data_IF_866412720658
#
_entry.id   IF_866412720658
#
_cell.length_a   1.000
_cell.length_b   1.000
_cell.length_c   1.000
_cell.angle_alpha   90.00
_cell.angle_beta   90.00
_cell.angle_gamma   90.00
#
_symmetry.space_group_name_H-M   'P 1'
#
loop_
_entity.id
_entity.type
_entity.pdbx_description
1 polymer ?
#
# COMPACT_ATOMS: atom_id res chain seq x y z
N UNK A 1 21.16 -10.20 -9.54
CA UNK A 1 21.15 -8.16 -10.56
C UNK A 1 21.24 -8.32 -11.66
N UNK A 2 21.21 -9.90 -12.48
CA UNK A 2 21.00 -10.19 -13.54
C UNK A 2 20.62 -9.32 -14.77
N UNK A 3 18.75 -9.35 -14.46
CA UNK A 3 17.81 -8.54 -14.59
C UNK A 3 18.01 -7.03 -15.09
N UNK A 4 18.43 -6.16 -13.87
CA UNK A 4 18.85 -4.76 -13.85
C UNK A 4 20.57 -3.93 -15.12
N UNK A 5 21.19 -5.56 -14.70
CA UNK A 5 22.04 -4.91 -16.05
C UNK A 5 22.09 -5.20 -17.34
N UNK A 6 20.87 -6.19 -17.83
CA UNK A 6 20.03 -6.49 -18.79
C UNK A 6 19.63 -5.14 -19.33
N UNK A 7 18.74 -4.13 -18.28
CA UNK A 7 17.96 -3.11 -18.56
C UNK A 7 18.76 -2.10 -18.75
N UNK A 8 19.98 -1.85 -17.94
CA UNK A 8 20.89 -0.64 -18.25
C UNK A 8 21.57 -1.11 -19.61
N UNK A 9 22.01 -2.25 -19.88
CA UNK A 9 22.35 -2.01 -21.16
C UNK A 9 21.70 -2.44 -22.44
N UNK A 10 20.27 -2.27 -22.51
CA UNK A 10 19.24 -2.19 -23.08
C UNK A 10 19.88 -0.32 -23.92
N UNK A 11 20.08 0.50 -23.50
CA UNK A 11 20.19 1.92 -23.00
C UNK A 11 18.86 2.30 -22.86
N UNK A 12 17.98 1.94 -22.52
CA UNK A 12 16.87 2.74 -21.91
C UNK A 12 16.62 3.58 -20.61
N UNK A 13 16.97 4.66 -20.68
CA UNK A 13 16.86 5.39 -19.71
C UNK A 13 15.54 5.56 -18.90
N UNK A 14 14.53 5.51 -19.37
CA UNK A 14 13.29 5.26 -19.06
C UNK A 14 12.88 4.44 -17.65
N UNK A 15 14.02 3.39 -17.57
CA UNK A 15 13.72 2.84 -16.43
C UNK A 15 14.47 3.31 -15.29
N UNK A 16 15.37 4.15 -15.14
CA UNK A 16 16.15 4.44 -14.11
C UNK A 16 16.22 5.10 -13.25
N UNK A 17 14.80 5.64 -13.16
CA UNK A 17 14.35 6.00 -12.11
C UNK A 17 13.44 5.07 -11.45
N UNK A 18 13.23 4.08 -12.17
CA UNK A 18 12.83 2.88 -11.69
C UNK A 18 13.57 1.98 -10.74
N UNK A 19 14.79 1.68 -11.45
CA UNK A 19 16.14 1.13 -11.33
C UNK A 19 16.59 1.77 -10.13
N UNK A 20 16.47 2.81 -9.77
CA UNK A 20 16.74 3.38 -8.15
C UNK A 20 16.03 3.10 -7.01
N UNK A 21 14.44 3.52 -7.40
CA UNK A 21 13.50 3.01 -6.30
C UNK A 21 13.65 1.80 -6.22
N UNK A 22 13.44 0.90 -6.41
CA UNK A 22 13.72 -0.75 -6.65
C UNK A 22 15.42 -0.98 -5.86
N UNK A 23 16.24 -0.24 -6.07
CA UNK A 23 17.54 -0.33 -5.29
C UNK A 23 17.22 0.09 -3.81
N UNK A 24 16.77 1.30 -3.38
CA UNK A 24 17.04 1.75 -2.41
C UNK A 24 15.66 1.03 -1.64
N UNK A 25 14.58 0.46 -2.08
CA UNK A 25 13.71 -0.15 -1.23
C UNK A 25 13.96 -1.58 -1.69
N UNK A 26 14.71 -2.24 -1.91
CA UNK A 26 15.13 -3.63 -2.53
C UNK A 26 15.23 -4.09 -0.75
N UNK A 27 16.21 -3.72 0.16
CA UNK A 27 16.09 -4.68 1.35
C UNK A 27 14.43 -4.84 2.13
N UNK A 28 14.11 -3.93 1.94
CA UNK A 28 12.69 -3.65 2.35
C UNK A 28 11.89 -4.52 1.92
N UNK A 29 11.52 -4.62 0.80
CA UNK A 29 11.11 -6.14 0.22
C UNK A 29 11.42 -7.17 0.26
N UNK A 30 12.96 -7.31 0.58
CA UNK A 30 13.15 -8.70 1.09
C UNK A 30 12.78 -8.98 2.64
N UNK A 31 13.17 -8.26 3.16
CA UNK A 31 12.54 -8.22 4.61
C UNK A 31 11.29 -8.66 5.18
N UNK A 32 10.09 -8.32 4.17
CA UNK A 32 8.74 -8.79 4.11
C UNK A 32 8.93 -9.94 3.91
N UNK A 33 9.32 -10.19 3.04
CA UNK A 33 9.67 -11.97 2.61
C UNK A 33 10.25 -12.44 4.54
N UNK A 34 11.06 -12.12 4.79
CA UNK A 34 11.72 -13.20 6.26
C UNK A 34 10.48 -12.87 7.80
N UNK A 35 10.02 -11.70 7.07
CA UNK A 35 8.98 -11.66 8.76
C UNK A 35 7.63 -12.17 8.55
N UNK A 36 7.44 -12.65 7.46
CA UNK A 36 6.00 -13.71 7.07
C UNK A 36 4.67 -12.70 7.53
N UNK A 37 4.81 -11.15 7.31
CA UNK A 37 3.87 -10.11 7.41
C UNK A 37 2.94 -9.95 6.43
N UNK A 38 1.79 -10.56 6.54
CA UNK A 38 1.08 -10.78 5.27
C UNK A 38 0.53 -8.89 5.04
N UNK A 39 0.76 -8.52 3.84
CA UNK A 39 0.11 -7.02 3.58
C UNK A 39 -1.84 -6.76 3.61
N UNK A 40 -1.98 -8.03 4.23
CA UNK A 40 -3.50 -8.29 4.12
C UNK A 40 -4.53 -7.59 4.79
N UNK A 41 -3.42 -7.01 5.85
CA UNK A 41 -4.19 -6.24 6.99
C UNK A 41 -3.77 -4.66 6.41
N UNK A 42 -3.15 -4.70 5.80
CA UNK A 42 -3.17 -3.09 5.56
C UNK A 42 -3.63 -3.15 4.19
N UNK A 43 -3.98 -3.77 3.04
CA UNK A 43 -4.75 -4.07 2.33
C UNK A 43 -6.38 -4.42 2.74
N UNK A 44 -6.77 -4.35 3.31
CA UNK A 44 -7.95 -4.20 4.39
C UNK A 44 -8.37 -3.40 4.46
N UNK A 45 -7.52 -2.65 5.41
CA UNK A 45 -7.65 -1.20 5.23
C UNK A 45 -7.44 -0.25 4.55
N UNK A 46 -6.92 -0.23 3.27
CA UNK A 46 -6.71 -0.07 2.17
C UNK A 46 -8.23 0.62 1.49
N UNK A 47 -9.01 -0.68 1.11
CA UNK A 47 -10.38 -1.29 0.57
C UNK A 47 -11.31 -0.58 1.40
N UNK A 48 -11.15 -0.82 3.17
CA UNK A 48 -12.49 0.13 3.46
C UNK A 48 -12.29 1.18 3.36
N UNK A 49 -11.36 2.07 3.14
CA UNK A 49 -10.66 3.62 3.15
C UNK A 49 -11.77 3.97 1.74
N UNK A 50 -11.11 3.01 0.60
CA UNK A 50 -11.78 2.90 -0.74
C UNK A 50 -13.57 3.48 -1.04
N UNK A 51 -13.85 2.11 -0.02
CA UNK A 51 -15.15 2.16 -0.05
C UNK A 51 -15.92 3.17 0.58
N UNK A 52 -15.20 4.14 1.88
CA UNK A 52 -15.72 4.83 2.78
C UNK A 52 -15.96 5.89 1.90
N UNK A 53 -14.52 6.17 1.00
CA UNK A 53 -14.85 7.57 0.15
C UNK A 53 -15.69 7.56 -0.89
N UNK A 54 -16.05 6.40 -1.67
CA UNK A 54 -17.25 6.35 -2.24
C UNK A 54 -18.52 6.09 -1.89
N UNK A 55 -19.06 6.08 -0.29
CA UNK A 55 -20.02 5.76 -0.10
C UNK A 55 -20.32 7.30 0.74
N UNK A 56 -18.81 8.49 1.16
CA UNK A 56 -19.31 9.26 1.82
C UNK A 56 -18.53 10.69 0.96
N UNK A 57 -19.01 10.63 -0.51
CA UNK A 57 -18.47 11.10 -1.69
C UNK A 57 -19.17 12.61 -1.57
N UNK A 58 -18.69 13.57 -0.99
CA UNK A 58 -18.50 14.98 -0.35
C UNK A 58 -18.38 15.49 0.84
N UNK A 59 -17.67 14.26 1.94
CA UNK A 59 -17.14 14.60 2.93
C UNK A 59 -15.46 14.61 3.02
N UNK A 60 -15.37 15.33 2.83
CA UNK A 60 -13.90 15.26 2.47
C UNK A 60 -13.13 15.95 4.05
N UNK A 61 -13.85 15.95 5.03
CA UNK A 61 -13.33 16.14 6.68
C UNK A 61 -12.44 15.10 6.87
N UNK A 62 -11.09 14.92 7.51
CA UNK A 62 -10.54 14.02 7.64
C UNK A 62 -10.77 13.20 8.91
N UNK A 63 -11.27 14.29 9.53
CA UNK A 63 -12.09 13.52 11.48
C UNK A 63 -13.31 12.67 11.31
N UNK A 64 -13.87 13.14 10.36
CA UNK A 64 -15.16 12.59 9.74
C UNK A 64 -14.93 10.87 9.21
N UNK A 65 -14.12 11.11 8.28
CA UNK A 65 -13.58 10.20 7.49
C UNK A 65 -12.96 8.69 8.63
N UNK A 66 -12.14 9.63 9.48
CA UNK A 66 -11.32 8.65 10.67
C UNK A 66 -12.24 8.10 11.35
N UNK A 67 -13.48 8.73 12.23
CA UNK A 67 -14.37 8.29 12.71
C UNK A 67 -15.45 7.04 12.01
N UNK A 68 -15.78 7.50 10.91
CA UNK A 68 -16.36 6.10 9.68
C UNK A 68 -15.51 4.86 9.90
N UNK A 69 -14.54 4.51 9.41
CA UNK A 69 -13.19 3.95 9.44
C UNK A 69 -13.10 3.30 11.20
N UNK A 70 -13.13 3.70 12.02
CA UNK A 70 -13.12 3.61 13.39
C UNK A 70 -14.61 2.58 13.45
N UNK A 71 -15.90 3.24 13.47
CA UNK A 71 -16.59 2.27 13.28
C UNK A 71 -17.03 1.27 12.66
N UNK A 72 -16.40 0.87 11.01
CA UNK A 72 -16.27 0.49 9.99
C UNK A 72 -15.15 -0.71 10.83
N UNK A 73 -14.44 -1.00 11.97
CA UNK A 73 -13.53 -1.64 12.63
C UNK A 73 -13.95 -2.31 13.12
N UNK A 74 -14.13 -1.29 14.44
CA UNK A 74 -14.60 -2.14 15.66
C UNK A 74 -16.21 -2.18 15.84
N UNK A 75 -17.15 -1.71 15.28
CA UNK A 75 -18.42 -2.10 15.15
C UNK A 75 -18.97 -3.47 15.08
N UNK A 76 -18.53 -4.16 14.11
CA UNK A 76 -18.40 -5.72 14.20
C UNK A 76 -18.07 -6.30 15.28
N UNK A 77 -17.02 -5.64 16.35
CA UNK A 77 -16.63 -6.19 17.22
C UNK A 77 -17.36 -5.91 18.74
N UNK A 78 -17.64 -4.77 18.29
CA UNK A 78 -18.77 -4.01 20.06
C UNK A 78 -20.62 -4.50 20.00
N UNK A 79 -20.92 -4.94 18.45
CA UNK A 79 -22.08 -5.38 18.25
C UNK A 79 -22.57 -6.75 17.75
N UNK A 80 -21.61 -8.05 18.47
CA UNK A 80 -21.46 -9.24 18.03
C UNK A 80 -21.34 -9.86 19.16
#
# INVERSE_FOLDING_TARGET
QLWTERVKASGLSCFDKFLNTLHDWQDGILSYFNGGHTRGFVEGINNKLKLLKRRCFGLDDPVELFRRLWLDIEGPRLWA
#
